data_IF_471075376960
#
_entry.id   IF_471075376960
#
_cell.length_a   1.000
_cell.length_b   1.000
_cell.length_c   1.000
_cell.angle_alpha   90.00
_cell.angle_beta   90.00
_cell.angle_gamma   90.00
#
_symmetry.space_group_name_H-M   'P 1'
#
loop_
_entity.id
_entity.type
_entity.pdbx_description
1 polymer ?
#
# COMPACT_ATOMS: atom_id res chain seq x y z
N UNK A 1 12.66 -8.63 33.29
CA UNK A 1 11.78 -8.01 32.45
C UNK A 1 12.49 -8.34 31.44
N UNK A 2 11.82 -8.61 30.42
CA UNK A 2 12.71 -8.71 28.54
C UNK A 2 11.89 -8.22 28.01
N UNK A 3 12.14 -6.97 27.15
CA UNK A 3 11.58 -6.58 25.91
C UNK A 3 11.93 -6.97 24.61
N UNK A 4 11.15 -7.27 24.00
CA UNK A 4 11.44 -7.45 21.86
C UNK A 4 10.53 -6.58 21.21
N UNK A 5 11.53 -5.30 20.67
CA UNK A 5 11.01 -4.27 19.78
C UNK A 5 10.67 -4.36 18.31
N UNK A 6 9.71 -4.70 17.94
CA UNK A 6 9.71 -4.81 16.45
C UNK A 6 9.31 -3.27 15.57
N UNK A 7 10.23 -3.34 15.05
CA UNK A 7 10.25 -1.87 13.75
C UNK A 7 9.44 -2.24 12.43
N UNK A 8 8.62 -1.52 12.04
CA UNK A 8 8.16 -2.48 10.60
C UNK A 8 8.66 -1.26 9.66
N UNK A 9 9.05 -1.08 8.66
CA UNK A 9 9.27 -0.05 7.67
C UNK A 9 8.72 -1.05 6.44
N UNK A 10 8.41 0.32 5.19
CA UNK A 10 7.56 0.10 4.20
C UNK A 10 8.45 0.71 3.43
N UNK A 11 8.88 -0.50 2.11
CA UNK A 11 10.12 -0.13 1.28
C UNK A 11 9.83 -0.61 0.18
N UNK A 12 9.06 -1.01 -0.77
CA UNK A 12 8.27 -0.96 -1.85
C UNK A 12 6.75 -1.90 -2.27
N UNK A 13 6.61 -1.71 -3.22
CA UNK A 13 5.05 -2.42 -3.42
C UNK A 13 4.97 -4.02 -3.27
N UNK A 14 6.36 -4.46 -4.10
CA UNK A 14 6.54 -5.59 -3.60
C UNK A 14 7.95 -6.11 -4.13
N UNK A 15 8.46 -7.08 -2.58
CA UNK A 15 9.48 -8.35 -3.35
C UNK A 15 9.94 -9.03 -3.98
N UNK A 16 10.59 -9.12 -4.27
CA UNK A 16 11.21 -10.78 -4.98
C UNK A 16 11.54 -11.53 -3.58
N UNK A 17 10.84 -11.98 -3.13
CA UNK A 17 11.22 -12.73 -1.52
C UNK A 17 12.47 -14.11 -2.01
N UNK A 18 12.36 -14.61 -3.17
CA UNK A 18 13.42 -15.43 -3.55
C UNK A 18 14.63 -15.23 -4.25
N UNK A 19 14.97 -13.95 -4.44
CA UNK A 19 16.09 -13.43 -5.21
C UNK A 19 16.74 -12.94 -3.54
N UNK A 20 15.83 -12.15 -2.68
CA UNK A 20 16.48 -12.17 -1.32
C UNK A 20 17.26 -13.17 -0.67
N UNK A 21 15.98 -14.54 -0.61
CA UNK A 21 16.45 -15.76 -0.12
C UNK A 21 17.88 -16.20 -0.42
N UNK A 22 17.62 -16.46 -1.82
CA UNK A 22 19.35 -16.02 -2.52
C UNK A 22 20.61 -15.39 -2.04
N UNK A 23 20.27 -14.50 -1.49
CA UNK A 23 21.56 -13.64 -0.82
C UNK A 23 21.82 -14.42 0.34
N UNK A 24 21.25 -15.11 1.55
CA UNK A 24 21.10 -15.76 2.35
C UNK A 24 21.18 -16.84 2.65
N UNK A 25 21.66 -17.67 1.47
CA UNK A 25 21.82 -18.97 0.94
C UNK A 25 20.79 -19.73 1.53
N UNK A 26 19.39 -19.07 1.78
CA UNK A 26 18.51 -19.71 1.28
C UNK A 26 17.66 -20.51 0.16
N UNK A 27 17.76 -21.54 -0.27
CA UNK A 27 17.41 -22.31 -1.20
C UNK A 27 15.49 -22.89 -1.12
N UNK A 28 15.02 -22.86 0.05
CA UNK A 28 13.83 -23.24 -0.17
C UNK A 28 12.63 -22.65 -0.40
N UNK A 29 12.13 -23.15 -1.20
CA UNK A 29 10.69 -22.61 -1.71
C UNK A 29 9.78 -22.05 -0.45
N UNK A 30 9.30 -20.47 -0.38
CA UNK A 30 9.35 -19.64 0.49
C UNK A 30 7.54 -19.62 -0.06
N UNK A 31 6.59 -20.41 0.40
CA UNK A 31 5.28 -19.31 -0.45
C UNK A 31 5.30 -18.09 -0.14
N UNK A 32 4.48 -17.65 -0.72
CA UNK A 32 4.10 -16.40 -1.15
C UNK A 32 3.69 -15.61 -0.21
N UNK A 33 2.37 -16.39 0.86
CA UNK A 33 1.78 -16.18 2.08
C UNK A 33 2.70 -15.95 3.18
N UNK A 34 4.14 -16.52 2.99
CA UNK A 34 4.80 -16.89 3.98
C UNK A 34 6.33 -15.89 4.60
N UNK A 35 6.23 -14.99 4.91
CA UNK A 35 7.42 -13.84 4.98
C UNK A 35 9.11 -14.68 5.03
N UNK A 36 9.70 -14.42 4.50
CA UNK A 36 11.31 -14.56 4.82
C UNK A 36 11.84 -13.94 5.84
N UNK A 37 12.07 -15.41 7.08
CA UNK A 37 12.65 -14.70 8.01
C UNK A 37 14.16 -15.11 8.18
N UNK A 38 14.39 -14.19 9.01
CA UNK A 38 16.38 -13.92 9.15
C UNK A 38 16.58 -13.92 10.77
N UNK A 39 17.18 -15.51 10.95
CA UNK A 39 17.46 -15.01 12.23
C UNK A 39 19.09 -15.58 12.90
N UNK A 40 19.59 -15.55 14.03
CA UNK A 40 20.47 -16.43 14.19
C UNK A 40 21.58 -16.07 13.26
N UNK A 41 22.70 -17.40 12.59
CA UNK A 41 24.08 -17.12 11.72
C UNK A 41 23.38 -16.41 10.58
N UNK A 42 22.38 -16.25 10.24
CA UNK A 42 21.76 -15.62 8.90
C UNK A 42 22.30 -14.28 9.41
N UNK A 43 22.10 -13.66 10.38
CA UNK A 43 22.03 -12.34 10.52
C UNK A 43 23.97 -11.87 10.48
N UNK A 44 24.73 -13.01 10.98
CA UNK A 44 25.97 -12.71 11.03
C UNK A 44 26.67 -12.32 9.85
N UNK A 45 27.75 -11.39 10.26
CA UNK A 45 28.06 -9.98 9.47
C UNK A 45 27.36 -9.07 8.89
N UNK A 46 25.94 -8.85 9.24
CA UNK A 46 24.70 -7.62 9.23
C UNK A 46 24.66 -6.71 9.87
N UNK A 47 25.04 -6.95 10.89
CA UNK A 47 24.62 -6.46 12.37
C UNK A 47 25.30 -7.09 13.48
N UNK A 48 25.24 -5.78 14.41
CA UNK A 48 26.53 -6.35 15.64
C UNK A 48 25.68 -6.86 16.68
N UNK A 49 25.61 -7.95 17.26
CA UNK A 49 25.13 -9.08 18.04
C UNK A 49 23.96 -9.34 17.70
N UNK A 50 24.36 -10.62 17.51
CA UNK A 50 22.70 -11.51 16.69
C UNK A 50 21.58 -11.54 17.83
N UNK A 51 22.30 -11.85 18.84
CA UNK A 51 21.39 -12.29 19.93
C UNK A 51 20.01 -11.33 20.26
N UNK A 52 18.56 -12.31 20.11
CA UNK A 52 17.34 -11.62 20.35
C UNK A 52 16.96 -11.15 18.97
N UNK A 53 17.83 -11.09 17.83
CA UNK A 53 17.62 -10.14 16.73
C UNK A 53 17.14 -10.91 15.26
N UNK A 54 16.02 -10.87 14.41
CA UNK A 54 15.70 -11.00 14.03
C UNK A 54 14.74 -10.20 12.72
N UNK A 55 14.79 -10.70 11.27
CA UNK A 55 14.06 -9.80 10.17
C UNK A 55 13.12 -10.97 9.74
N UNK A 56 12.10 -9.82 9.54
CA UNK A 56 10.81 -10.71 8.54
C UNK A 56 10.34 -9.87 7.40
N UNK A 57 10.93 -10.43 6.50
CA UNK A 57 10.54 -9.76 5.17
C UNK A 57 9.24 -10.43 4.27
N UNK A 58 8.15 -9.34 4.05
CA UNK A 58 7.19 -9.77 3.78
C UNK A 58 6.93 -9.43 2.16
N UNK A 59 6.13 -10.39 1.12
CA UNK A 59 6.12 -9.93 -0.16
C UNK A 59 5.40 -8.99 -0.48
N UNK A 60 4.85 -8.18 0.20
CA UNK A 60 4.40 -6.77 0.06
C UNK A 60 4.87 -5.83 0.65
N UNK A 61 6.34 -6.14 0.04
CA UNK A 61 7.17 -4.52 0.62
C UNK A 61 7.71 -4.09 2.05
N UNK A 62 6.99 -5.02 2.69
CA UNK A 62 7.12 -4.02 4.02
C UNK A 62 7.95 -4.72 4.86
N UNK A 63 9.19 -4.63 5.52
CA UNK A 63 10.34 -5.76 6.70
C UNK A 63 9.77 -5.22 8.21
N UNK A 64 9.81 -6.26 8.90
CA UNK A 64 9.93 -5.95 10.20
C UNK A 64 11.41 -6.62 11.02
N UNK A 65 11.86 -5.42 11.76
CA UNK A 65 13.24 -5.61 12.38
C UNK A 65 12.58 -6.03 13.69
N UNK A 66 13.22 -7.24 14.72
CA UNK A 66 13.34 -7.02 16.14
C UNK A 66 14.51 -6.92 16.87
N UNK A 67 14.61 -5.86 17.67
CA UNK A 67 15.70 -5.70 18.22
C UNK A 67 17.07 -5.25 17.37
N UNK A 68 16.69 -4.13 16.84
CA UNK A 68 17.44 -3.38 15.91
C UNK A 68 17.53 -1.88 16.03
N UNK A 69 19.15 -1.82 16.00
CA UNK A 69 18.94 -0.49 15.99
C UNK A 69 18.56 0.53 14.47
N UNK A 70 18.67 1.87 14.47
CA UNK A 70 18.02 2.76 13.16
C UNK A 70 19.00 2.57 12.41
N UNK A 71 19.87 3.18 12.98
CA UNK A 71 21.42 2.59 11.99
C UNK A 71 21.54 1.18 11.20
N UNK A 72 21.31 0.23 12.16
CA UNK A 72 21.30 -1.48 11.47
C UNK A 72 20.05 -1.74 10.85
N UNK A 73 18.78 -0.47 10.57
CA UNK A 73 17.64 -0.98 10.02
C UNK A 73 18.31 -0.23 8.53
N UNK A 74 19.00 0.83 8.14
CA UNK A 74 19.25 1.96 7.73
C UNK A 74 19.82 1.04 6.75
N UNK A 75 21.06 0.38 7.46
CA UNK A 75 22.46 -0.43 6.14
C UNK A 75 21.64 -1.93 5.43
N UNK A 76 20.33 -2.15 6.88
CA UNK A 76 20.17 -3.33 6.27
C UNK A 76 19.04 -3.41 5.14
N UNK A 77 18.24 -2.38 5.15
CA UNK A 77 17.37 -1.74 4.15
C UNK A 77 18.17 -1.16 2.84
N UNK A 78 19.74 -0.80 3.08
CA UNK A 78 20.57 -0.93 1.87
C UNK A 78 20.91 -2.02 1.26
N UNK A 79 21.20 -2.77 2.20
CA UNK A 79 21.76 -4.21 1.77
C UNK A 79 20.49 -4.60 0.77
N UNK A 80 19.05 -4.55 0.95
CA UNK A 80 17.70 -5.79 0.29
C UNK A 80 17.88 -5.04 -0.90
N UNK A 81 17.84 -3.24 -0.92
CA UNK A 81 17.78 -2.72 -1.86
C UNK A 81 18.98 -2.84 -3.27
N UNK A 82 20.02 -3.03 -2.73
CA UNK A 82 21.74 -3.42 -3.57
C UNK A 82 21.45 -5.41 -4.10
N UNK A 83 20.53 -5.58 -3.13
CA UNK A 83 20.41 -6.94 -3.91
C UNK A 83 19.80 -7.32 -5.42
N UNK A 84 20.20 -7.66 -6.46
CA UNK A 84 19.42 -7.58 -7.40
C UNK A 84 18.70 -8.56 -7.68
N UNK A 85 18.04 -7.40 -8.11
CA UNK A 85 16.27 -8.27 -8.21
C UNK A 85 15.28 -8.47 -6.90
N UNK A 86 16.03 -7.63 -6.16
CA UNK A 86 14.74 -7.94 -4.95
C UNK A 86 13.88 -7.29 -4.75
N UNK A 87 13.33 -6.21 -5.51
CA UNK A 87 12.01 -5.48 -5.69
C UNK A 87 11.82 -5.78 -7.10
N UNK A 88 10.31 -6.55 -6.75
CA UNK A 88 9.58 -7.17 -7.98
C UNK A 88 9.22 -5.86 -8.50
N UNK A 89 8.37 -5.04 -8.00
CA UNK A 89 7.99 -3.99 -8.06
C UNK A 89 7.71 -3.28 -7.25
N UNK A 90 7.63 -1.69 -7.85
CA UNK A 90 7.37 -0.81 -6.92
C UNK A 90 6.57 0.82 -7.55
N UNK A 91 5.53 0.75 -7.00
CA UNK A 91 4.96 2.23 -7.36
C UNK A 91 5.73 3.73 -7.08
N UNK A 92 5.71 4.14 -8.06
CA UNK A 92 6.49 5.91 -8.26
C UNK A 92 5.49 6.69 -7.61
N UNK A 93 4.53 6.21 -7.64
CA UNK A 93 2.99 7.47 -7.09
C UNK A 93 3.11 7.59 -5.42
N UNK A 94 3.97 6.20 -4.66
CA UNK A 94 3.77 5.88 -3.31
C UNK A 94 5.30 6.41 -2.73
N UNK A 95 5.03 6.81 -1.56
CA UNK A 95 6.23 7.01 -0.42
C UNK A 95 5.96 5.89 0.73
N UNK A 96 7.24 5.34 0.35
CA UNK A 96 7.43 4.04 1.49
C UNK A 96 8.44 4.93 2.44
N UNK A 97 7.75 5.82 3.37
CA UNK A 97 8.36 6.62 4.48
C UNK A 97 7.63 5.96 5.82
N UNK A 98 6.19 5.11 5.60
CA UNK A 98 5.72 4.76 7.23
C UNK A 98 6.96 3.75 7.52
N UNK A 99 6.51 4.01 9.00
CA UNK A 99 7.03 3.21 10.06
C UNK A 99 5.97 2.65 11.35
N UNK A 100 5.99 1.73 11.55
CA UNK A 100 5.53 1.34 12.97
C UNK A 100 6.29 0.55 13.84
N UNK A 101 6.14 0.99 15.33
CA UNK A 101 6.73 0.14 16.64
C UNK A 101 6.05 -0.09 17.55
N UNK A 102 6.24 -1.54 17.52
CA UNK A 102 5.12 -2.22 18.67
C UNK A 102 6.67 -3.27 19.54
N UNK A 103 5.82 -3.97 20.53
CA UNK A 103 6.63 -3.91 21.74
C UNK A 103 5.88 -5.62 22.50
N UNK A 104 6.58 -6.88 22.57
CA UNK A 104 6.63 -7.71 23.34
C UNK A 104 6.83 -7.85 24.87
N UNK A 105 6.72 -7.47 26.27
CA UNK A 105 6.75 -7.88 27.08
C UNK A 105 6.57 -8.97 27.62
N UNK A 106 7.98 -9.68 28.08
CA UNK A 106 7.98 -10.92 28.71
C UNK A 106 7.80 -10.60 30.43
N UNK A 107 6.96 -10.99 31.00
CA UNK A 107 6.61 -10.99 32.40
C UNK A 107 6.20 -12.23 32.98
N UNK A 108 7.00 -12.97 33.88
CA UNK A 108 6.59 -14.47 34.28
C UNK A 108 5.03 -14.18 35.18
N UNK A 109 5.00 -13.11 35.59
CA UNK A 109 3.63 -13.19 36.38
C UNK A 109 2.43 -12.43 36.46
N UNK A 110 2.76 -12.07 34.83
CA UNK A 110 1.72 -11.42 34.90
C UNK A 110 0.95 -12.47 33.65
N UNK A 111 -0.72 -12.04 33.73
CA UNK A 111 -1.57 -12.54 32.74
C UNK A 111 -1.13 -12.08 31.26
N UNK A 112 -1.75 -12.63 30.14
CA UNK A 112 -1.32 -12.01 29.05
C UNK A 112 -2.17 -11.09 29.05
N UNK A 113 -1.76 -9.87 28.34
CA UNK A 113 -2.62 -8.51 28.10
C UNK A 113 -2.48 -7.75 27.20
N UNK A 114 -2.87 -7.28 26.10
CA UNK A 114 -2.88 -6.83 24.82
C UNK A 114 -3.09 -5.03 25.14
N UNK A 115 -1.99 -4.50 25.15
CA UNK A 115 -1.97 -2.55 25.62
C UNK A 115 -1.86 -2.16 24.06
N UNK A 116 -1.88 -0.57 23.95
CA UNK A 116 -2.00 0.04 22.66
C UNK A 116 -0.54 -0.19 21.88
N UNK A 117 0.79 0.07 22.65
CA UNK A 117 2.00 -0.66 22.14
C UNK A 117 2.50 -1.43 22.58
N UNK A 118 1.82 -2.75 23.11
CA UNK A 118 3.01 -4.05 23.77
C UNK A 118 1.82 -4.67 23.71
N UNK A 119 2.86 -6.22 23.81
CA UNK A 119 1.92 -7.43 24.37
C UNK A 119 2.47 -7.60 25.41
N UNK A 120 2.25 -7.76 26.46
CA UNK A 120 2.47 -8.76 27.75
C UNK A 120 2.13 -9.80 27.59
N UNK A 121 3.41 -10.89 28.20
CA UNK A 121 3.50 -12.11 28.20
C UNK A 121 4.17 -12.80 29.10
N UNK A 122 3.10 -13.94 29.44
CA UNK A 122 4.34 -14.90 30.61
C UNK A 122 5.36 -15.88 30.17
N UNK A 123 4.79 -16.31 29.06
CA UNK A 123 5.87 -17.31 28.09
C UNK A 123 5.69 -16.91 26.25
N UNK A 124 7.12 -17.11 25.95
CA UNK A 124 7.35 -16.82 24.62
C UNK A 124 7.13 -17.97 23.79
N UNK A 125 6.01 -17.94 23.19
CA UNK A 125 6.27 -19.17 21.75
C UNK A 125 6.10 -18.33 20.56
N UNK A 126 6.62 -19.09 19.24
CA UNK A 126 6.94 -18.94 17.61
C UNK A 126 6.00 -17.76 17.33
N UNK A 127 4.56 -18.07 17.70
CA UNK A 127 3.17 -17.19 17.09
C UNK A 127 3.40 -16.05 17.67
N UNK A 128 4.02 -15.95 18.95
CA UNK A 128 3.87 -14.33 19.13
C UNK A 128 4.77 -13.49 17.87
N UNK A 129 6.17 -13.95 18.42
CA UNK A 129 6.78 -12.89 16.98
C UNK A 129 6.27 -13.07 15.89
N UNK A 130 5.66 -14.14 15.40
CA UNK A 130 5.17 -14.16 14.32
C UNK A 130 3.98 -13.68 13.78
N UNK A 131 3.01 -13.26 14.60
CA UNK A 131 1.62 -12.94 14.52
C UNK A 131 1.99 -11.35 14.70
N UNK A 132 3.20 -10.49 15.62
CA UNK A 132 3.27 -9.61 16.12
C UNK A 132 4.01 -9.19 14.41
N UNK A 133 5.26 -9.52 14.49
CA UNK A 133 5.60 -9.26 12.80
C UNK A 133 4.69 -8.92 12.32
N UNK A 134 3.75 -9.73 11.51
CA UNK A 134 2.92 -9.97 10.56
C UNK A 134 1.59 -8.64 10.75
N UNK A 135 1.26 -8.42 11.93
CA UNK A 135 0.28 -7.23 12.11
C UNK A 135 1.06 -6.08 11.71
N UNK A 136 2.17 -5.48 12.55
CA UNK A 136 2.77 -4.69 12.38
C UNK A 136 3.52 -4.25 11.22
N UNK A 137 3.67 -5.62 10.30
CA UNK A 137 4.18 -5.20 8.65
C UNK A 137 2.63 -4.99 7.72
N UNK A 138 1.61 -5.19 7.97
CA UNK A 138 0.04 -5.05 7.71
C UNK A 138 -0.46 -3.64 7.58
N UNK A 139 0.20 -3.08 9.04
CA UNK A 139 0.04 -1.76 9.26
C UNK A 139 0.81 -0.75 8.76
N UNK A 140 1.96 -0.83 8.66
CA UNK A 140 2.96 0.07 8.03
C UNK A 140 2.78 0.08 6.24
N UNK A 141 1.97 -0.86 6.17
CA UNK A 141 2.03 -1.36 4.45
C UNK A 141 0.38 -0.47 4.20
N UNK A 142 -0.84 -0.59 5.31
CA UNK A 142 -1.69 0.05 4.44
C UNK A 142 -1.67 1.81 4.94
N UNK A 143 -1.01 2.11 6.05
CA UNK A 143 -0.54 3.72 6.42
C UNK A 143 0.48 4.04 4.83
N UNK A 144 1.08 3.52 4.63
CA UNK A 144 2.15 3.71 3.36
C UNK A 144 0.70 3.66 1.81
N UNK A 145 -0.28 3.09 1.96
CA UNK A 145 -1.62 3.12 1.02
C UNK A 145 -2.46 4.49 0.78
N UNK A 146 -2.91 4.21 2.48
CA UNK A 146 -3.56 5.53 3.23
C UNK A 146 -2.92 6.79 2.30
N UNK A 147 -1.60 7.10 3.38
CA UNK A 147 -1.00 8.19 2.76
C UNK A 147 -1.05 8.64 1.23
N UNK A 148 -0.66 7.55 0.52
CA UNK A 148 -0.55 7.98 -0.93
C UNK A 148 -1.73 8.21 -1.72
N UNK A 149 -3.15 7.70 -0.44
CA UNK A 149 -4.36 7.67 -1.34
C UNK A 149 -4.85 9.23 -1.16
N UNK A 150 -4.65 9.86 -0.23
CA UNK A 150 -4.86 11.12 0.34
C UNK A 150 -4.51 12.24 -0.91
N UNK A 151 -2.98 11.95 -0.94
CA UNK A 151 -2.38 12.79 -2.45
C UNK A 151 -3.50 12.84 -3.48
N UNK A 152 -3.91 11.41 -3.74
CA UNK A 152 -4.77 11.44 -5.15
C UNK A 152 -6.01 12.17 -4.63
N UNK A 153 -6.40 11.94 -3.51
CA UNK A 153 -7.95 12.81 -3.19
C UNK A 153 -7.63 14.01 -3.45
N UNK A 154 -7.04 14.31 -3.01
CA UNK A 154 -5.89 16.57 -3.50
C UNK A 154 -6.80 16.70 -4.40
N UNK A 155 -6.04 15.49 -5.40
CA UNK A 155 -6.43 16.00 -7.12
C UNK A 155 -7.64 15.61 -7.32
N UNK A 156 -8.59 14.69 -7.18
CA UNK A 156 -9.73 14.73 -7.21
C UNK A 156 -10.98 15.99 -6.61
N UNK A 157 -10.45 16.75 -5.24
CA UNK A 157 -11.32 18.23 -4.88
C UNK A 157 -10.66 18.80 -5.24
N UNK A 158 -9.66 19.16 -5.94
CA UNK A 158 -9.60 20.16 -7.71
C UNK A 158 -10.32 19.96 -8.52
N UNK A 159 -10.90 18.90 -8.68
CA UNK A 159 -11.67 18.57 -9.99
C UNK A 159 -13.38 18.74 -9.88
N UNK A 160 -13.45 18.52 -8.42
CA UNK A 160 -14.53 19.11 -7.63
C UNK A 160 -15.20 20.50 -7.56
N UNK A 161 -13.80 21.10 -7.17
CA UNK A 161 -13.52 22.57 -6.80
C UNK A 161 -13.75 23.17 -8.32
N UNK A 162 -13.58 22.63 -9.78
CA UNK A 162 -13.77 23.29 -11.06
C UNK A 162 -14.88 22.30 -11.55
N UNK A 163 -15.49 21.69 -11.05
CA UNK A 163 -17.64 21.86 -11.32
C UNK A 163 -18.00 22.53 -10.85
N UNK A 164 -17.94 22.66 -9.86
CA UNK A 164 -18.67 24.00 -8.75
C UNK A 164 -18.68 25.59 -9.45
N UNK A 165 -17.55 25.56 -9.85
CA UNK A 165 -17.40 26.77 -11.16
C UNK A 165 -17.85 26.51 -12.71
N UNK A 166 -18.55 25.62 -12.63
CA UNK A 166 -19.03 25.20 -14.21
C UNK A 166 -17.47 24.55 -15.37
N UNK A 167 -16.56 24.65 -14.40
CA UNK A 167 -15.43 24.65 -15.46
C UNK A 167 -14.54 23.46 -16.04
N UNK A 168 -15.40 22.49 -16.97
CA UNK A 168 -15.20 21.18 -17.47
C UNK A 168 -13.72 20.91 -18.22
N UNK A 169 -12.69 21.80 -17.97
CA UNK A 169 -11.70 21.66 -18.47
C UNK A 169 -10.10 20.97 -17.91
N UNK A 170 -10.54 19.55 -17.80
CA UNK A 170 -10.31 18.54 -17.78
C UNK A 170 -9.84 17.67 -18.84
N UNK A 171 -8.62 17.95 -19.44
CA UNK A 171 -8.73 16.80 -20.96
C UNK A 171 -8.49 15.37 -20.16
N UNK A 172 -8.95 14.63 -21.73
CA UNK A 172 -9.38 13.08 -20.98
C UNK A 172 -7.68 12.47 -20.55
N UNK A 173 -6.50 12.79 -21.15
CA UNK A 173 -5.01 12.06 -20.86
C UNK A 173 -5.14 12.74 -19.25
N UNK A 174 -5.61 13.54 -18.70
CA UNK A 174 -5.26 14.09 -17.42
C UNK A 174 -6.47 13.54 -16.42
N UNK A 175 -7.88 12.75 -16.79
CA UNK A 175 -8.80 11.82 -16.33
C UNK A 175 -8.26 10.40 -16.19
N UNK A 176 -8.02 9.82 -17.82
CA UNK A 176 -6.88 8.69 -17.24
C UNK A 176 -5.92 8.89 -16.69
N UNK A 177 -5.15 9.35 -16.46
CA UNK A 177 -3.98 9.70 -15.34
C UNK A 177 -4.24 9.50 -14.08
N UNK A 178 -5.18 9.78 -13.87
CA UNK A 178 -5.71 10.29 -12.35
C UNK A 178 -6.69 9.13 -12.10
N UNK A 179 -7.69 8.04 -12.88
CA UNK A 179 -8.57 7.27 -13.33
C UNK A 179 -6.82 5.89 -12.84
N UNK A 180 -6.26 5.84 -13.63
CA UNK A 180 -4.68 4.88 -14.01
C UNK A 180 -4.40 4.73 -12.42
N UNK A 181 -4.24 5.48 -11.55
CA UNK A 181 -3.28 6.15 -10.71
C UNK A 181 -4.08 5.31 -9.53
N UNK A 182 -5.65 5.55 -9.46
CA UNK A 182 -6.95 5.19 -8.66
C UNK A 182 -6.65 3.90 -8.82
N UNK A 183 -7.04 3.09 -10.22
CA UNK A 183 -7.10 1.82 -10.10
C UNK A 183 -5.89 0.71 -10.18
N UNK A 184 -4.57 1.79 -10.43
CA UNK A 184 -2.72 0.86 -9.87
C UNK A 184 -2.84 0.87 -8.57
N UNK A 185 -3.67 1.89 -7.91
CA UNK A 185 -3.85 1.66 -6.14
C UNK A 185 -4.72 0.70 -5.90
N UNK A 186 -5.72 0.34 -6.32
CA UNK A 186 -6.75 -0.96 -6.26
C UNK A 186 -5.77 -1.96 -6.62
N UNK A 187 -5.64 -1.82 -7.49
CA UNK A 187 -4.57 -3.74 -8.25
C UNK A 187 -3.65 -3.55 -6.84
N UNK A 188 -2.87 -2.51 -6.57
CA UNK A 188 -2.02 -2.91 -5.30
C UNK A 188 -2.66 -3.35 -4.40
N UNK A 189 -3.37 -2.26 -3.82
CA UNK A 189 -4.63 -2.99 -2.84
C UNK A 189 -5.19 -4.67 -2.68
N UNK A 190 -5.55 -4.68 -3.86
CA UNK A 190 -6.17 -6.08 -4.49
C UNK A 190 -5.04 -7.31 -3.94
N UNK A 191 -3.76 -7.18 -4.23
CA UNK A 191 -2.94 -8.12 -3.71
C UNK A 191 -2.09 -8.23 -2.12
N UNK A 192 -3.16 -6.85 -1.26
CA UNK A 192 -3.32 -6.94 0.03
C UNK A 192 -4.57 -6.80 0.80
N UNK A 193 -5.62 -7.22 -0.14
CA UNK A 193 -6.92 -7.82 0.88
C UNK A 193 -6.34 -9.55 1.37
N UNK A 194 -5.71 -10.47 -0.05
CA UNK A 194 -5.12 -11.47 0.27
C UNK A 194 -4.52 -11.90 1.43
N UNK A 195 -3.99 -10.40 2.07
CA UNK A 195 -3.33 -10.46 3.08
C UNK A 195 -4.09 -10.53 4.66
N UNK A 196 -4.85 -9.87 4.56
CA UNK A 196 -6.12 -9.68 5.75
C UNK A 196 -6.81 -11.12 5.96
N UNK A 197 -6.42 -12.18 5.41
CA UNK A 197 -6.64 -13.42 5.09
C UNK A 197 -6.24 -14.35 6.09
N UNK A 198 -6.42 -15.24 7.31
CA UNK A 198 -6.20 -16.02 8.29
C UNK A 198 -4.42 -16.45 8.12
N UNK A 199 -3.55 -16.06 8.56
CA UNK A 199 -2.01 -16.80 8.28
C UNK A 199 -2.16 -17.98 8.50
N UNK A 200 -1.43 -18.99 7.70
CA UNK A 200 -0.99 -20.62 7.41
C UNK A 200 -1.20 -21.02 8.83
N UNK A 201 -0.68 -20.03 9.72
CA UNK A 201 -0.55 -20.75 11.12
C UNK A 201 -1.95 -20.60 12.01
N UNK A 202 -2.54 -19.82 12.14
CA UNK A 202 -4.27 -19.64 12.60
C UNK A 202 -4.85 -20.44 12.21
N UNK A 203 -4.77 -21.46 11.12
CA UNK A 203 -5.20 -22.52 10.72
C UNK A 203 -5.34 -23.40 11.70
N UNK A 204 -4.08 -23.58 12.66
CA UNK A 204 -4.01 -24.91 13.11
C UNK A 204 -3.48 -24.71 14.49
N UNK A 205 -3.36 -23.10 15.13
CA UNK A 205 -2.99 -22.57 15.98
C UNK A 205 -4.10 -21.88 16.50
N UNK A 206 -5.07 -21.90 17.69
CA UNK A 206 -6.11 -21.09 18.12
C UNK A 206 -5.51 -19.79 18.86
N UNK A 207 -4.38 -19.92 19.46
CA UNK A 207 -3.67 -18.96 20.22
C UNK A 207 -3.01 -17.94 19.20
N UNK A 208 -2.28 -18.60 17.88
CA UNK A 208 -1.97 -17.80 17.01
C UNK A 208 -2.74 -16.79 16.25
N UNK A 209 -4.34 -17.73 15.77
CA UNK A 209 -5.46 -17.19 15.48
C UNK A 209 -6.20 -15.99 16.66
N UNK A 210 -6.16 -16.07 17.76
CA UNK A 210 -6.67 -15.12 18.28
C UNK A 210 -5.70 -13.96 18.85
N UNK A 211 -4.77 -14.22 19.01
CA UNK A 211 -3.71 -12.74 18.71
C UNK A 211 -3.42 -12.48 17.75
N UNK A 212 -3.64 -12.90 16.13
CA UNK A 212 -4.06 -12.44 15.70
C UNK A 212 -4.70 -11.59 15.19
N UNK A 213 -6.60 -11.61 15.40
CA UNK A 213 -7.21 -10.87 15.14
C UNK A 213 -7.51 -9.97 17.11
N UNK A 214 -6.59 -10.25 17.70
CA UNK A 214 -6.48 -9.09 19.04
C UNK A 214 -5.87 -7.75 18.32
N UNK A 215 -4.66 -8.13 17.51
CA UNK A 215 -4.21 -7.22 16.80
C UNK A 215 -4.76 -6.70 16.03
N UNK A 216 -5.17 -7.22 14.94
CA UNK A 216 -5.70 -6.30 14.20
C UNK A 216 -6.88 -6.23 14.25
N UNK A 217 -7.90 -6.25 15.12
CA UNK A 217 -8.53 -5.04 16.27
C UNK A 217 -7.97 -4.27 16.56
N UNK A 218 -6.78 -4.18 17.11
CA UNK A 218 -6.06 -3.32 17.74
C UNK A 218 -5.36 -1.93 16.80
N UNK A 219 -5.12 -2.86 15.83
CA UNK A 219 -4.60 -1.70 14.86
C UNK A 219 -5.84 -1.37 13.79
N UNK A 220 -6.86 -1.78 13.66
CA UNK A 220 -7.83 -1.52 13.24
C UNK A 220 -7.62 -2.02 11.58
N UNK A 221 -7.23 -2.89 10.98
CA UNK A 221 -6.87 -2.95 10.07
C UNK A 221 -8.27 -3.24 9.06
N UNK A 222 -8.67 -4.16 9.27
CA UNK A 222 -10.25 -3.98 8.53
C UNK A 222 -11.10 -3.08 8.28
N UNK A 223 -11.12 -2.34 9.45
CA UNK A 223 -12.18 -0.95 9.64
C UNK A 223 -11.00 0.07 8.58
N UNK A 224 -9.58 0.36 8.66
CA UNK A 224 -8.97 1.30 8.02
C UNK A 224 -9.02 0.09 6.17
N UNK A 225 -8.96 -0.79 6.27
CA UNK A 225 -8.85 -0.95 4.66
C UNK A 225 -10.40 -0.96 4.15
N UNK A 226 -11.78 -0.83 4.88
CA UNK A 226 -12.73 -0.62 4.49
C UNK A 226 -13.02 0.79 3.89
N UNK A 227 -12.64 1.61 4.61
CA UNK A 227 -12.47 3.05 4.71
C UNK A 227 -11.67 3.25 3.14
N UNK A 228 -10.51 3.34 3.30
CA UNK A 228 -9.99 3.21 2.20
C UNK A 228 -10.26 2.91 0.99
N UNK A 229 -11.02 1.54 0.70
CA UNK A 229 -11.65 0.96 -0.15
C UNK A 229 -13.08 1.47 -0.65
N UNK A 230 -14.00 2.11 0.35
CA UNK A 230 -15.02 3.06 0.03
C UNK A 230 -14.52 4.70 -0.58
N UNK A 231 -13.39 4.85 -0.09
CA UNK A 231 -12.79 6.23 -0.29
C UNK A 231 -12.58 5.96 -1.87
N UNK A 232 -11.78 5.32 -2.07
CA UNK A 232 -11.28 4.70 -3.50
C UNK A 232 -12.17 4.80 -4.80
N UNK A 233 -13.20 3.97 -4.30
CA UNK A 233 -14.61 3.81 -5.11
C UNK A 233 -15.17 5.21 -5.58
N UNK A 234 -15.60 6.16 -4.11
CA UNK A 234 -15.94 7.14 -4.41
C UNK A 234 -15.59 8.33 -5.64
N UNK A 235 -13.60 8.13 -5.41
CA UNK A 235 -13.20 9.03 -6.08
C UNK A 235 -12.88 8.40 -7.77
N UNK A 236 -12.99 6.99 -7.94
CA UNK A 236 -13.59 6.50 -9.34
C UNK A 236 -14.98 7.20 -9.77
N UNK A 237 -15.77 6.94 -9.21
CA UNK A 237 -17.39 7.39 -9.44
C UNK A 237 -17.12 8.67 -10.04
N UNK A 238 -16.68 10.00 -9.08
CA UNK A 238 -16.38 11.38 -9.48
C UNK A 238 -15.81 11.84 -10.75
N UNK A 239 -14.55 11.00 -10.93
CA UNK A 239 -13.78 11.29 -12.49
C UNK A 239 -14.47 10.66 -13.30
N UNK A 240 -15.27 9.56 -13.40
CA UNK A 240 -15.55 9.17 -14.68
C UNK A 240 -17.37 10.23 -14.77
N UNK A 241 -18.10 11.03 -14.00
CA UNK A 241 -19.22 11.56 -14.10
C UNK A 241 -18.20 12.95 -15.10
N UNK A 242 -17.13 13.34 -14.31
CA UNK A 242 -16.56 13.90 -15.06
C UNK A 242 -16.14 13.99 -15.81
N UNK A 243 -15.36 12.93 -16.47
CA UNK A 243 -14.71 12.50 -17.75
C UNK A 243 -16.14 12.67 -19.10
N UNK A 244 -17.23 11.86 -18.76
CA UNK A 244 -18.13 11.68 -19.32
C UNK A 244 -19.02 13.70 -19.77
N UNK A 245 -19.04 14.37 -18.55
CA UNK A 245 -19.40 15.76 -18.63
C UNK A 245 -18.40 16.41 -20.00
N UNK A 246 -17.28 16.32 -19.50
CA UNK A 246 -16.10 17.04 -20.60
C UNK A 246 -15.88 16.31 -21.58
N UNK A 247 -16.19 14.84 -22.17
CA UNK A 247 -17.00 14.19 -23.39
C UNK A 247 -18.13 14.81 -24.05
N UNK A 248 -19.00 15.25 -23.49
CA UNK A 248 -20.57 15.81 -23.98
C UNK A 248 -20.34 17.26 -24.64
N UNK A 249 -19.34 17.96 -23.21
CA UNK A 249 -19.18 19.11 -23.58
C UNK A 249 -18.01 19.49 -25.12
N UNK A 250 -17.19 18.52 -25.25
CA UNK A 250 -16.30 18.27 -26.67
C UNK A 250 -17.41 18.21 -28.03
N UNK A 251 -18.22 17.24 -27.47
CA UNK A 251 -18.96 16.41 -28.81
C UNK A 251 -20.00 17.78 -29.26
N UNK A 252 -20.50 18.98 -28.11
CA UNK A 252 -21.11 19.66 -28.64
C UNK A 252 -20.43 21.06 -29.53
N UNK A 253 -19.11 21.31 -28.83
CA UNK A 253 -18.41 22.26 -29.61
C UNK A 253 -18.30 21.75 -31.33
N UNK A 254 -17.66 20.19 -31.61
CA UNK A 254 -17.49 19.84 -32.49
C UNK A 254 -19.17 19.92 -33.11
N UNK A 255 -20.20 19.88 -32.82
CA UNK A 255 -21.20 20.07 -33.05
C UNK A 255 -21.75 21.13 -33.86
N UNK A 256 -21.09 22.46 -33.30
CA UNK A 256 -21.62 24.11 -33.73
C UNK A 256 -20.42 24.29 -34.42
N UNK A 257 -18.86 23.60 -34.50
CA UNK A 257 -18.45 23.75 -36.02
C UNK A 257 -18.91 23.47 -37.50
N UNK A 258 -19.46 22.34 -36.88
CA UNK A 258 -20.22 21.96 -38.26
C UNK A 258 -21.25 22.42 -38.44
N UNK A 259 -21.91 23.26 -37.95
CA UNK A 259 -23.46 24.28 -38.09
C UNK A 259 -22.87 25.41 -38.83
N UNK A 260 -21.55 25.69 -38.06
CA UNK A 260 -20.92 27.43 -38.91
C UNK A 260 -20.35 27.34 -40.36
N UNK A 261 -19.75 25.70 -40.62
CA UNK A 261 -19.33 25.50 -42.00
C UNK A 261 -20.69 25.24 -42.81
N UNK A 262 -21.73 24.67 -42.41
CA UNK A 262 -22.39 24.50 -42.99
C UNK A 262 -23.32 25.87 -43.27
N UNK A 263 -23.39 26.54 -42.22
CA UNK A 263 -23.41 28.19 -42.21
C UNK A 263 -23.31 29.50 -43.51
N UNK A 264 -21.64 29.03 -42.97
CA UNK A 264 -20.82 29.33 -44.64
C UNK A 264 -21.31 28.86 -45.87
N UNK A 265 -21.38 27.92 -45.71
CA UNK A 265 -21.93 27.35 -47.57
C UNK A 265 -23.15 27.97 -47.90
N UNK A 266 -23.87 27.86 -46.93
CA UNK A 266 -25.17 28.64 -47.27
C UNK A 266 -25.05 30.28 -47.90
N UNK A 267 -24.29 30.66 -47.07
CA UNK A 267 -24.20 32.02 -47.11
C UNK A 267 -23.43 32.48 -48.56
N UNK A 268 -22.11 31.70 -48.29
CA UNK A 268 -21.64 31.46 -50.01
C UNK A 268 -22.67 31.42 -50.94
N UNK A 269 -23.78 30.76 -50.91
CA UNK A 269 -24.52 29.79 -52.16
C UNK A 269 -25.81 31.10 -52.24
N UNK A 270 -25.95 31.39 -51.02
CA UNK A 270 -26.74 32.56 -51.00
C UNK A 270 -26.31 34.49 -51.90
N UNK A 271 -24.73 34.33 -51.68
CA UNK A 271 -24.36 35.20 -52.41
C UNK A 271 -23.96 35.26 -53.87
N UNK A 272 -23.68 33.84 -54.37
CA UNK A 272 -23.50 33.12 -55.55
C UNK A 272 -25.05 33.78 -56.33
N UNK A 273 -25.97 33.43 -55.70
CA UNK A 273 -27.11 33.66 -56.36
C UNK A 273 -27.57 35.03 -56.74
N UNK A 274 -27.20 35.85 -55.60
CA UNK A 274 -27.76 37.54 -55.55
C UNK A 274 -27.03 38.27 -56.64
N UNK A 275 -25.75 38.13 -56.85
CA UNK A 275 -24.68 38.70 -57.32
C UNK A 275 -24.20 38.20 -58.83
N UNK A 276 -25.21 37.46 -59.15
CA UNK A 276 -25.54 36.43 -60.52
C UNK A 276 -26.56 37.60 -61.69
#
# INVERSE_FOLDING_TARGET
MKEYIFKARAICSEFSISNIAKRFDISRKIKWEEPLILKDGQLQGYVKNIEDKGVYIYHFGSIVFVNFTNDEIDDFINIIKLTPNSIKSLNKYMKYECREDFRIVLHEHMEEQLEYESLVINSIDEHHFSMTALVVAKSVALETIEVTMDVVFDEVEKIIKSLENGNLNINEKQAASIIGRVLSFKHTTISYIMLLDKPAIAWKNESAENLFNDLADLFELNDRYEKLNAKSQTMVDIIEIFANLSHSKRANNLEIIVILLILIEVIMAFRDIIFR
#
